data_IF_561445384428
#
_entry.id   IF_561445384428
#
_cell.length_a   1.000
_cell.length_b   1.000
_cell.length_c   1.000
_cell.angle_alpha   90.00
_cell.angle_beta   90.00
_cell.angle_gamma   90.00
#
_symmetry.space_group_name_H-M   'P 1'
#
loop_
_entity.id
_entity.type
_entity.pdbx_description
1 polymer ?
#
# COMPACT_ATOMS: atom_id res chain seq x y z
N UNK A 1 -27.00 -10.36 19.32
CA UNK A 1 -26.07 -9.11 20.25
C UNK A 1 -24.59 -9.04 20.66
N UNK A 2 -24.25 -8.04 19.50
CA UNK A 2 -22.56 -8.06 19.38
C UNK A 2 -21.69 -7.26 20.50
N UNK A 3 -22.24 -7.48 21.94
CA UNK A 3 -21.10 -7.49 23.19
C UNK A 3 -21.28 -8.96 23.52
N UNK A 4 -21.85 -9.89 22.84
CA UNK A 4 -21.45 -11.84 22.92
C UNK A 4 -20.47 -12.13 21.65
N UNK A 5 -19.74 -11.27 20.90
CA UNK A 5 -19.65 -11.98 19.91
C UNK A 5 -17.98 -11.93 20.07
N UNK A 6 -17.59 -12.91 20.03
CA UNK A 6 -15.78 -13.05 20.34
C UNK A 6 -15.35 -12.36 18.53
N UNK A 7 -16.13 -12.16 17.49
CA UNK A 7 -15.59 -11.27 16.26
C UNK A 7 -16.32 -11.05 15.90
N UNK A 8 -15.98 -9.52 15.42
CA UNK A 8 -16.88 -8.67 14.80
C UNK A 8 -15.59 -8.32 13.23
N UNK A 9 -16.47 -8.22 12.06
CA UNK A 9 -16.08 -7.54 10.78
C UNK A 9 -16.81 -6.59 10.31
N UNK A 10 -15.80 -5.45 10.49
CA UNK A 10 -16.79 -4.27 9.96
C UNK A 10 -16.11 -3.90 8.07
N UNK A 11 -17.17 -4.69 7.12
CA UNK A 11 -16.96 -4.36 5.73
C UNK A 11 -17.78 -3.21 5.22
N UNK A 12 -16.78 -2.28 4.02
CA UNK A 12 -17.93 -1.90 3.83
C UNK A 12 -18.01 -1.93 2.23
N UNK A 13 -18.66 -1.67 1.51
CA UNK A 13 -18.77 -1.55 0.03
C UNK A 13 -17.60 -0.82 -0.41
N UNK A 14 -16.35 -1.45 -1.26
CA UNK A 14 -15.64 -1.04 -2.38
C UNK A 14 -14.96 0.47 -3.14
N UNK A 15 -16.72 0.68 -3.48
CA UNK A 15 -16.90 1.67 -4.52
C UNK A 15 -18.03 2.58 -3.83
N UNK A 16 -18.01 2.83 -2.12
CA UNK A 16 -19.13 3.80 -1.52
C UNK A 16 -18.36 4.99 -1.65
N UNK A 17 -18.60 6.05 -1.78
CA UNK A 17 -18.32 7.47 -1.33
C UNK A 17 -18.54 7.14 0.18
N UNK A 18 -16.84 7.72 1.18
CA UNK A 18 -17.38 7.48 2.50
C UNK A 18 -17.41 6.36 2.93
N UNK A 19 -17.09 5.33 2.33
CA UNK A 19 -16.52 4.06 2.87
C UNK A 19 -16.22 3.75 4.38
N UNK A 20 -14.54 4.41 4.31
CA UNK A 20 -13.76 4.63 5.54
C UNK A 20 -14.82 5.66 6.99
N UNK A 21 -15.53 6.59 6.48
CA UNK A 21 -16.76 7.10 7.07
C UNK A 21 -17.54 6.45 7.67
N UNK A 22 -18.16 5.74 7.16
CA UNK A 22 -18.87 4.69 7.72
C UNK A 22 -18.77 3.76 8.27
N UNK A 23 -17.34 2.91 8.16
CA UNK A 23 -16.62 1.87 8.65
C UNK A 23 -16.19 2.70 10.18
N UNK A 24 -15.87 3.89 10.49
CA UNK A 24 -15.45 4.00 11.62
C UNK A 24 -16.62 4.49 12.76
N UNK A 25 -17.72 4.97 11.72
CA UNK A 25 -19.38 5.48 12.50
C UNK A 25 -19.67 4.15 13.26
N UNK A 26 -19.49 3.12 12.29
CA UNK A 26 -19.91 2.02 12.78
C UNK A 26 -19.20 1.09 13.51
N UNK A 27 -17.64 1.43 14.21
CA UNK A 27 -16.88 1.71 15.23
C UNK A 27 -17.11 1.45 16.56
N UNK A 28 -17.60 3.49 16.34
CA UNK A 28 -18.00 4.41 17.32
C UNK A 28 -19.22 3.38 17.95
N UNK A 29 -20.58 3.02 17.46
CA UNK A 29 -21.96 2.53 17.58
C UNK A 29 -21.01 0.55 18.78
N UNK A 30 -20.36 0.15 18.08
CA UNK A 30 -19.81 -0.91 18.38
C UNK A 30 -19.18 -0.46 19.92
N UNK A 31 -18.47 0.04 20.19
CA UNK A 31 -17.77 0.52 21.37
C UNK A 31 -18.81 0.94 22.10
N UNK A 32 -19.67 1.73 22.05
CA UNK A 32 -20.89 1.94 23.12
C UNK A 32 -21.79 0.27 23.02
N UNK A 33 -22.29 -0.33 22.91
CA UNK A 33 -22.59 -1.77 22.68
C UNK A 33 -21.20 -2.66 22.90
N UNK A 34 -19.79 -2.77 23.08
CA UNK A 34 -19.74 -3.96 23.61
C UNK A 34 -19.10 -2.96 24.38
N UNK A 35 -19.25 -1.53 25.14
CA UNK A 35 -19.06 -1.71 26.80
C UNK A 35 -19.36 -2.59 28.28
N UNK A 36 -20.27 -3.39 27.62
CA UNK A 36 -20.77 -4.02 27.86
C UNK A 36 -20.80 -5.46 28.19
N UNK A 37 -19.41 -5.59 27.20
CA UNK A 37 -19.08 -6.97 26.80
C UNK A 37 -18.31 -7.85 28.30
N UNK A 38 -18.21 -8.84 28.57
CA UNK A 38 -17.69 -9.56 29.82
C UNK A 38 -16.56 -10.33 29.36
N UNK A 39 -16.00 -10.21 28.00
CA UNK A 39 -15.19 -10.80 27.40
C UNK A 39 -14.27 -10.34 26.23
N UNK A 40 -12.87 -10.21 25.93
CA UNK A 40 -12.60 -9.42 24.44
C UNK A 40 -13.10 -9.79 23.62
N UNK A 41 -13.87 -8.85 22.48
CA UNK A 41 -14.10 -8.56 21.43
C UNK A 41 -13.45 -8.12 20.48
N UNK A 42 -12.90 -8.74 19.50
CA UNK A 42 -11.94 -8.37 18.24
C UNK A 42 -12.62 -7.80 17.37
N UNK A 43 -12.17 -6.98 16.99
CA UNK A 43 -13.18 -6.48 15.52
C UNK A 43 -12.17 -6.13 14.39
N UNK A 44 -12.07 -6.52 13.46
CA UNK A 44 -11.69 -6.25 11.82
C UNK A 44 -12.36 -4.96 11.26
N UNK A 45 -11.41 -4.04 11.41
CA UNK A 45 -12.18 -2.93 10.42
C UNK A 45 -11.77 -2.98 9.42
N UNK A 46 -12.27 -2.69 8.04
CA UNK A 46 -11.97 -2.40 6.70
C UNK A 46 -11.48 -0.66 6.49
N UNK A 47 -10.29 -0.19 6.22
CA UNK A 47 -10.11 1.24 5.56
C UNK A 47 -9.19 0.81 4.86
N UNK A 48 -9.39 2.12 3.62
CA UNK A 48 -8.98 1.78 2.51
C UNK A 48 -8.06 2.91 2.36
N UNK A 49 -8.14 3.74 2.74
CA UNK A 49 -7.45 4.84 2.74
C UNK A 49 -6.24 5.21 3.53
N UNK A 50 -5.32 5.30 3.53
CA UNK A 50 -3.81 5.55 4.06
C UNK A 50 -3.80 6.42 4.97
N UNK A 51 -4.28 7.32 5.03
CA UNK A 51 -4.60 8.70 5.74
C UNK A 51 -5.12 8.75 6.76
N UNK A 52 -6.59 8.09 6.51
CA UNK A 52 -7.62 7.23 7.33
C UNK A 52 -6.89 6.03 8.56
N UNK A 53 -5.87 5.49 8.28
CA UNK A 53 -5.27 4.09 8.59
C UNK A 53 -4.40 4.90 9.50
N UNK A 54 -3.95 5.93 9.36
CA UNK A 54 -2.72 6.31 10.20
C UNK A 54 -3.27 7.25 11.05
N UNK A 55 -4.41 8.03 11.05
CA UNK A 55 -5.25 8.36 11.76
C UNK A 55 -5.82 7.76 12.78
N UNK A 56 -6.14 6.49 12.36
CA UNK A 56 -6.72 5.51 13.44
C UNK A 56 -5.84 4.78 14.44
N UNK A 57 -4.80 4.56 13.99
CA UNK A 57 -3.84 4.32 14.54
C UNK A 57 -3.29 4.82 15.76
N UNK A 58 -3.04 6.02 15.17
CA UNK A 58 -2.66 7.25 16.61
C UNK A 58 -3.92 7.32 17.39
N UNK A 59 -5.25 7.01 16.83
CA UNK A 59 -6.77 7.22 17.95
C UNK A 59 -6.48 5.69 18.94
N UNK A 60 -6.32 4.60 18.03
CA UNK A 60 -5.93 3.50 18.84
C UNK A 60 -4.58 3.60 19.98
N UNK A 61 -4.09 3.99 19.90
CA UNK A 61 -2.77 4.77 21.24
C UNK A 61 -2.96 5.13 22.46
N UNK A 62 -4.51 5.99 22.07
CA UNK A 62 -4.60 6.90 22.96
C UNK A 62 -5.98 6.88 23.94
N UNK A 63 -6.94 5.70 22.91
CA UNK A 63 -8.20 5.85 23.81
C UNK A 63 -8.84 4.24 23.65
N UNK A 64 -8.52 3.35 24.64
CA UNK A 64 -8.52 1.96 24.62
C UNK A 64 -10.24 2.22 25.09
N UNK A 65 -10.74 1.06 24.54
CA UNK A 65 -11.93 0.62 25.03
C UNK A 65 -11.22 -0.84 25.94
N UNK A 66 -10.98 -0.91 26.83
CA UNK A 66 -10.68 -1.94 27.60
C UNK A 66 -10.89 -3.64 26.94
N UNK A 67 -12.02 -3.77 26.23
CA UNK A 67 -12.66 -4.95 25.51
C UNK A 67 -13.04 -5.05 23.93
N UNK A 68 -12.90 -4.09 23.22
CA UNK A 68 -12.87 -3.90 22.33
C UNK A 68 -11.27 -3.57 21.55
N UNK A 69 -10.91 -5.31 21.14
CA UNK A 69 -9.43 -4.84 20.25
C UNK A 69 -9.68 -4.95 18.95
N UNK A 70 -9.34 -3.56 18.50
CA UNK A 70 -9.62 -3.54 16.94
C UNK A 70 -8.16 -3.80 16.37
N UNK A 71 -8.22 -4.70 14.72
CA UNK A 71 -7.33 -4.04 13.89
C UNK A 71 -7.72 -3.61 12.79
N UNK A 72 -7.17 -3.20 11.87
CA UNK A 72 -7.44 -2.18 10.32
C UNK A 72 -6.74 -3.44 9.46
N UNK A 73 -7.91 -3.40 8.67
CA UNK A 73 -8.02 -4.29 7.54
C UNK A 73 -7.64 -3.56 6.12
N UNK A 74 -6.68 -3.31 5.53
CA UNK A 74 -7.08 -2.45 4.08
C UNK A 74 -6.46 -3.60 3.32
N UNK A 75 -8.13 -3.50 2.01
CA UNK A 75 -8.21 -4.75 1.20
C UNK A 75 -7.36 -4.88 -0.17
N UNK A 76 -6.95 -3.70 -0.46
CA UNK A 76 -5.54 -3.04 -1.62
C UNK A 76 -4.58 -4.08 -1.23
N UNK A 77 -4.39 -3.77 0.20
CA UNK A 77 -2.96 -4.15 0.58
C UNK A 77 -2.75 -5.57 0.89
N UNK A 78 -4.02 -6.02 1.47
CA UNK A 78 -4.29 -7.23 1.40
C UNK A 78 -3.93 -8.17 0.25
N UNK A 79 -4.55 -7.59 -1.15
CA UNK A 79 -4.58 -8.36 -2.00
C UNK A 79 -3.54 -8.29 -2.38
N UNK A 80 -2.51 -7.19 -2.77
CA UNK A 80 -0.96 -7.10 -2.96
C UNK A 80 -0.43 -7.74 -2.63
N UNK A 81 -0.36 -8.29 -1.04
CA UNK A 81 0.26 -8.88 -0.19
C UNK A 81 0.53 -10.53 -1.07
N UNK A 82 -0.70 -11.01 -0.93
CA UNK A 82 -1.48 -12.30 -1.75
C UNK A 82 -0.71 -12.34 -2.79
N UNK A 83 -1.09 -11.49 -3.87
CA UNK A 83 -0.62 -11.43 -5.12
C UNK A 83 1.17 -11.31 -5.39
N UNK A 84 1.91 -10.99 -4.52
CA UNK A 84 3.04 -10.96 -4.69
C UNK A 84 4.23 -12.28 -3.62
N UNK A 85 3.08 -12.57 -2.64
CA UNK A 85 4.01 -13.33 -1.81
C UNK A 85 3.42 -15.01 -2.01
N UNK A 86 1.90 -15.20 -2.88
CA UNK A 86 1.26 -16.45 -3.02
C UNK A 86 1.37 -16.85 -4.02
N UNK A 87 1.93 -16.29 -4.97
CA UNK A 87 2.56 -16.23 -6.77
C UNK A 87 4.10 -15.98 -7.19
N UNK A 88 4.56 -17.41 -7.79
CA UNK A 88 5.48 -17.32 -8.14
C UNK A 88 6.21 -16.18 -8.77
N UNK A 89 5.53 -15.04 -8.83
CA UNK A 89 5.50 -13.48 -10.03
C UNK A 89 7.24 -13.12 -9.00
N UNK A 90 7.45 -13.55 -8.42
CA UNK A 90 8.76 -12.48 -8.05
C UNK A 90 10.02 -13.49 -8.65
N UNK A 91 11.40 -12.76 -8.82
CA UNK A 91 12.04 -13.72 -9.11
C UNK A 91 13.07 -14.17 -7.61
N UNK A 92 13.70 -15.36 -8.44
CA UNK A 92 14.71 -15.62 -7.08
C UNK A 92 15.80 -15.11 -7.55
N UNK A 93 16.48 -13.65 -7.06
CA UNK A 93 17.97 -13.47 -7.33
C UNK A 93 18.71 -13.33 -5.90
N UNK A 94 19.50 -14.24 -6.42
CA UNK A 94 20.78 -15.27 -5.06
C UNK A 94 22.21 -13.83 -5.10
N UNK A 95 22.57 -14.26 -3.71
CA UNK A 95 23.72 -13.54 -3.38
C UNK A 95 25.15 -13.98 -4.45
N UNK A 96 25.34 -13.03 -4.96
CA UNK A 96 26.75 -12.87 -6.46
C UNK A 96 26.04 -12.90 -7.62
N UNK A 97 24.37 -12.56 -7.85
CA UNK A 97 23.94 -11.75 -8.86
C UNK A 97 23.58 -10.10 -9.16
N UNK A 98 24.51 -9.78 -10.02
CA UNK A 98 24.13 -8.78 -10.05
C UNK A 98 23.01 -8.45 -11.19
N UNK A 99 21.82 -8.14 -10.76
CA UNK A 99 20.74 -8.44 -11.04
C UNK A 99 19.35 -7.89 -9.91
N UNK A 100 18.37 -7.35 -10.63
CA UNK A 100 17.38 -6.18 -9.69
C UNK A 100 16.16 -7.12 -10.11
N UNK A 101 15.06 -6.77 -9.84
CA UNK A 101 13.57 -6.84 -10.05
C UNK A 101 12.81 -5.51 -10.56
N UNK A 102 12.02 -5.58 -11.69
CA UNK A 102 11.71 -4.65 -12.29
C UNK A 102 10.51 -4.56 -12.29
N UNK A 103 9.27 -4.37 -11.55
CA UNK A 103 7.67 -4.43 -11.93
C UNK A 103 7.31 -3.13 -12.75
N UNK A 104 6.13 -3.47 -13.21
CA UNK A 104 5.75 -2.35 -14.34
C UNK A 104 4.02 -2.74 -13.67
N UNK A 105 3.56 -0.99 -13.31
CA UNK A 105 2.37 -1.15 -13.05
C UNK A 105 1.80 -0.04 -13.40
N UNK A 106 0.18 -0.74 -14.15
CA UNK A 106 -0.45 0.17 -14.68
C UNK A 106 -1.35 0.52 -14.36
N UNK A 107 -1.61 1.88 -14.29
CA UNK A 107 -2.59 2.85 -13.25
C UNK A 107 -2.09 2.99 -12.04
N UNK A 108 -2.83 4.15 -11.38
CA UNK A 108 -2.69 4.91 -10.62
C UNK A 108 -3.79 4.96 -9.69
N UNK A 109 -4.82 3.83 -9.30
CA UNK A 109 -5.84 3.60 -8.65
C UNK A 109 -5.03 3.14 -7.35
N UNK A 110 -6.17 2.91 -6.46
CA UNK A 110 -5.87 2.33 -4.58
C UNK A 110 -5.20 1.02 -4.65
N UNK A 111 -5.61 0.02 -6.00
CA UNK A 111 -4.69 -1.49 -6.08
C UNK A 111 -3.41 -1.07 -6.56
N UNK A 112 -3.44 -0.60 -7.67
CA UNK A 112 -1.92 0.00 -7.82
C UNK A 112 -0.42 0.59 -6.77
N UNK A 113 -1.42 2.15 -6.20
CA UNK A 113 -0.61 2.34 -5.24
C UNK A 113 0.02 1.25 -3.92
N UNK A 114 -0.63 0.00 -3.71
CA UNK A 114 -1.30 -0.38 -2.68
C UNK A 114 0.22 -1.63 -3.36
N UNK A 115 -0.35 -2.07 -4.74
CA UNK A 115 0.89 -3.33 -5.36
C UNK A 115 2.44 -2.41 -5.17
N UNK A 116 2.55 -1.23 -5.26
CA UNK A 116 3.59 -0.53 -5.01
C UNK A 116 4.22 -0.63 -4.28
N UNK A 117 3.54 -0.10 -2.88
CA UNK A 117 4.16 0.00 -1.65
C UNK A 117 4.28 -1.48 -0.81
N UNK A 118 3.56 -2.23 -1.29
CA UNK A 118 3.67 -4.08 -1.09
C UNK A 118 5.02 -4.50 -1.73
N UNK A 119 5.35 -3.65 -2.88
CA UNK A 119 6.87 -3.98 -3.93
C UNK A 119 7.71 -3.69 -3.02
N UNK A 120 7.68 -2.61 -2.98
CA UNK A 120 8.60 -1.63 -1.71
C UNK A 120 9.45 -2.06 -0.72
N UNK A 121 8.36 -3.08 -0.11
CA UNK A 121 8.41 -3.77 1.03
C UNK A 121 8.92 -5.02 1.42
N UNK A 122 8.54 -5.68 0.33
CA UNK A 122 9.23 -7.00 -0.14
C UNK A 122 10.25 -7.35 -1.13
N UNK A 123 10.26 -6.51 -2.12
CA UNK A 123 10.99 -6.81 -3.28
C UNK A 123 12.14 -6.46 -2.54
N UNK A 124 13.35 -6.66 -1.81
CA UNK A 124 14.91 -6.48 -1.19
C UNK A 124 15.77 -8.05 -1.88
N UNK A 125 16.52 -7.37 -2.42
CA UNK A 125 17.83 -9.17 -2.87
C UNK A 125 18.51 -8.72 -2.30
N UNK A 126 19.01 -9.41 -2.14
CA UNK A 126 21.20 -9.70 -1.60
C UNK A 126 21.63 -8.33 -3.03
N UNK A 127 21.24 -8.43 -4.10
CA UNK A 127 21.97 -7.18 -4.96
C UNK A 127 22.19 -6.12 -4.80
N UNK A 128 21.22 -5.26 -3.46
CA UNK A 128 21.06 -4.14 -3.11
C UNK A 128 22.20 -4.04 -1.99
N UNK A 129 22.68 -4.73 -1.23
CA UNK A 129 24.01 -4.57 0.09
C UNK A 129 24.87 -4.80 -1.32
N UNK A 130 24.97 -5.90 -1.99
CA UNK A 130 26.49 -6.43 -3.17
C UNK A 130 26.97 -5.61 -3.74
N UNK A 131 25.88 -5.05 -4.67
CA UNK A 131 26.17 -3.95 -6.09
C UNK A 131 24.81 -2.94 -5.66
N UNK A 132 24.16 -1.88 -4.80
CA UNK A 132 23.59 -1.15 -4.96
C UNK A 132 22.43 -0.88 -5.70
N UNK A 133 21.93 -1.91 -6.01
CA UNK A 133 21.28 -2.51 -7.22
C UNK A 133 19.31 -2.19 -6.40
N UNK A 134 18.56 -1.23 -6.36
CA UNK A 134 17.25 -0.99 -5.95
C UNK A 134 16.40 -1.77 -7.01
N UNK A 135 15.39 -2.48 -6.36
CA UNK A 135 14.03 -2.81 -6.78
C UNK A 135 13.04 -1.48 -7.59
N UNK A 136 13.09 -1.73 -8.71
CA UNK A 136 12.85 -1.03 -9.96
C UNK A 136 11.11 -1.22 -9.95
N UNK A 137 10.79 0.15 -10.02
CA UNK A 137 9.00 0.27 -9.86
C UNK A 137 8.52 1.46 -10.78
N UNK A 138 7.97 0.73 -12.10
CA UNK A 138 7.51 1.86 -12.69
C UNK A 138 6.20 1.72 -12.76
N UNK A 139 5.46 3.20 -13.00
CA UNK A 139 4.28 3.21 -13.12
C UNK A 139 3.67 3.73 -14.86
N UNK A 140 2.57 3.28 -15.15
CA UNK A 140 2.26 3.85 -16.52
C UNK A 140 0.58 4.23 -16.81
N UNK A 141 0.60 5.52 -16.74
CA UNK A 141 -1.25 6.28 -16.52
C UNK A 141 -0.61 7.72 -17.21
N UNK A 142 -1.71 8.09 -17.38
CA UNK A 142 -1.90 9.38 -18.01
C UNK A 142 -2.11 10.56 -17.02
N UNK A 143 -2.12 10.41 -15.08
CA UNK A 143 -2.43 10.85 -14.53
C UNK A 143 -1.19 10.72 -13.24
N UNK A 144 -0.26 10.52 -13.76
CA UNK A 144 1.53 10.58 -13.10
C UNK A 144 1.88 11.48 -12.26
N UNK A 145 1.75 13.16 -12.88
CA UNK A 145 2.35 13.91 -12.00
C UNK A 145 2.12 14.08 -10.13
N UNK A 146 0.45 14.04 -10.31
CA UNK A 146 -0.39 14.13 -9.02
C UNK A 146 -0.27 13.38 -8.00
N UNK A 147 0.18 11.82 -9.23
CA UNK A 147 0.02 10.77 -8.52
C UNK A 147 1.36 10.55 -7.97
N UNK A 148 2.49 10.85 -8.26
CA UNK A 148 3.60 11.10 -8.29
C UNK A 148 3.71 11.73 -7.07
N UNK A 149 3.06 13.00 -6.93
CA UNK A 149 3.49 14.13 -5.92
C UNK A 149 2.98 14.03 -4.22
N UNK A 150 1.78 12.79 -4.42
CA UNK A 150 1.25 12.10 -3.80
C UNK A 150 2.06 11.57 -3.08
N UNK A 151 2.53 10.62 -3.75
CA UNK A 151 3.34 9.37 -2.81
C UNK A 151 4.01 9.29 -2.02
N UNK A 152 5.46 10.67 -2.63
CA UNK A 152 6.12 11.50 -2.26
C UNK A 152 6.44 11.99 -1.27
N UNK A 153 4.42 12.91 -0.77
CA UNK A 153 4.42 13.41 0.24
C UNK A 153 3.48 12.07 1.36
N UNK A 154 3.15 11.30 0.84
CA UNK A 154 2.57 10.08 1.84
C UNK A 154 3.62 9.34 2.50
N UNK A 155 4.76 8.55 1.41
CA UNK A 155 5.81 8.12 1.84
C UNK A 155 6.93 8.06 1.37
N UNK A 156 7.45 9.28 1.84
CA UNK A 156 9.08 9.23 1.01
C UNK A 156 10.37 8.89 1.41
N UNK A 157 10.14 7.74 2.60
CA UNK A 157 10.81 6.56 2.76
C UNK A 157 10.76 5.64 1.72
N UNK A 158 10.04 5.27 1.29
CA UNK A 158 10.12 4.25 0.28
C UNK A 158 10.61 4.43 -1.23
N UNK A 159 11.05 6.37 -1.49
CA UNK A 159 11.66 6.28 -2.24
C UNK A 159 13.35 6.40 -2.33
N UNK A 160 13.64 6.19 -1.30
CA UNK A 160 15.02 5.75 -0.69
C UNK A 160 15.29 4.22 -0.85
N UNK A 161 14.21 3.26 -0.83
CA UNK A 161 14.55 1.94 -1.03
C UNK A 161 14.40 1.20 -2.21
N UNK A 162 13.50 2.27 -2.97
CA UNK A 162 13.33 1.32 -3.96
C UNK A 162 13.95 2.62 -5.77
N UNK A 163 13.82 2.31 -6.68
CA UNK A 163 13.95 3.07 -7.53
C UNK A 163 12.38 3.11 -8.72
N UNK A 164 12.40 4.73 -8.71
CA UNK A 164 10.77 4.56 -9.00
C UNK A 164 11.13 5.36 -10.42
N UNK A 165 10.16 5.09 -11.49
CA UNK A 165 9.96 5.92 -12.82
C UNK A 165 8.42 5.68 -13.15
N UNK A 166 8.32 7.00 -13.99
CA UNK A 166 6.89 7.72 -14.26
C UNK A 166 6.89 7.61 -15.48
N UNK A 167 5.70 6.93 -16.67
CA UNK A 167 5.63 6.88 -17.78
C UNK A 167 4.07 7.30 -17.98
N UNK A 168 3.76 8.60 -18.79
CA UNK A 168 2.82 8.88 -19.68
C UNK A 168 2.71 8.09 -20.75
N UNK A 169 1.35 7.37 -21.27
CA UNK A 169 1.38 6.80 -22.77
C UNK A 169 1.02 7.80 -23.58
N UNK A 170 0.66 9.31 -23.13
CA UNK A 170 0.37 10.39 -24.15
C UNK A 170 2.44 10.87 -24.22
N UNK A 171 3.12 11.15 -23.63
CA UNK A 171 4.26 11.57 -23.83
C UNK A 171 4.88 10.10 -24.59
N UNK A 172 4.96 10.17 -25.70
CA UNK A 172 5.56 9.15 -26.66
C UNK A 172 7.12 8.99 -26.22
N UNK A 173 7.29 9.56 -25.09
CA UNK A 173 9.11 9.30 -25.01
C UNK A 173 9.55 10.04 -23.62
N UNK A 174 8.72 10.15 -22.48
CA UNK A 174 9.53 10.68 -21.37
C UNK A 174 9.43 9.51 -19.92
N UNK A 175 10.43 8.96 -19.61
CA UNK A 175 10.78 8.21 -18.22
C UNK A 175 10.96 9.49 -17.77
N UNK A 176 10.42 9.57 -16.51
CA UNK A 176 10.84 10.57 -15.15
C UNK A 176 11.38 9.60 -14.19
N UNK A 177 12.63 9.50 -13.59
CA UNK A 177 13.12 8.91 -12.36
C UNK A 177 12.99 10.05 -11.33
N UNK A 178 12.41 9.16 -10.30
CA UNK A 178 11.79 10.04 -9.19
C UNK A 178 13.00 10.65 -7.94
N UNK A 179 14.13 10.35 -8.31
CA UNK A 179 15.17 10.88 -7.26
C UNK A 179 16.33 12.42 -8.64
N UNK A 180 16.47 12.17 -9.33
CA UNK A 180 17.13 13.51 -9.80
C UNK A 180 16.28 13.93 -10.94
N UNK A 181 15.42 14.17 -11.25
CA UNK A 181 14.61 15.51 -12.24
C UNK A 181 15.24 14.85 -13.56
N UNK A 182 15.95 14.12 -13.92
CA UNK A 182 16.47 13.75 -14.91
C UNK A 182 15.67 13.38 -16.10
N UNK A 183 15.52 13.43 -17.43
CA UNK A 183 14.83 12.89 -18.43
C UNK A 183 15.67 11.60 -19.00
N UNK A 184 15.35 10.78 -18.63
CA UNK A 184 16.12 9.85 -19.94
C UNK A 184 15.35 9.62 -20.95
N UNK A 185 15.70 9.61 -22.27
CA UNK A 185 15.16 9.98 -23.98
C UNK A 185 15.34 7.73 -24.45
N UNK A 186 14.13 7.32 -24.33
CA UNK A 186 14.17 5.85 -24.29
C UNK A 186 14.59 5.68 -25.69
N UNK A 187 14.38 6.88 -26.80
CA UNK A 187 14.31 6.18 -28.21
C UNK A 187 15.80 5.46 -28.78
N UNK A 188 16.49 5.51 -27.78
CA UNK A 188 18.38 4.41 -27.90
C UNK A 188 17.91 3.23 -27.24
N UNK A 189 16.96 2.96 -27.07
CA UNK A 189 17.01 1.36 -26.04
C UNK A 189 15.79 0.54 -26.50
N UNK A 190 15.70 0.42 -28.07
CA UNK A 190 15.04 -0.76 -28.37
C UNK A 190 15.66 -1.00 -29.80
N UNK A 191 16.23 -1.75 -29.52
CA UNK A 191 17.34 -2.33 -30.73
C UNK A 191 16.85 -3.46 -30.61
#
# INVERSE_FOLDING_TARGET
>A
DASNADMIYIIGEDNEPGHDAKSLQALEMLKEICASATHDVYCYLSINETVTQEVFQYYRQNGESRLLLVDVINDYEYYAEQLMVGTDFLPVIKSGEDKTCHIIIVGTGKAAQSAAYTAAHICHYPSYTEFGRKTEISFVDTGMKTFRDMLIASRPHLFAMSEWTYMSPDSKTEIHHADNGDILDIRNGIS
#
